data_IF_380798277056
#
_entry.id   IF_380798277056
#
_cell.length_a   1.000
_cell.length_b   1.000
_cell.length_c   1.000
_cell.angle_alpha   90.00
_cell.angle_beta   90.00
_cell.angle_gamma   90.00
#
_symmetry.space_group_name_H-M   'P 1'
#
loop_
_entity.id
_entity.type
_entity.pdbx_description
1 polymer ?
#
# COMPACT_ATOMS: atom_id res chain seq x y z
N UNK A 1 1.95 14.05 -12.49
CA UNK A 1 1.14 14.81 -12.16
C UNK A 1 0.55 14.89 -10.74
N UNK A 2 0.40 16.05 -10.12
CA UNK A 2 0.24 16.31 -8.53
C UNK A 2 -1.32 16.03 -8.02
N UNK A 3 -1.94 15.03 -7.67
CA UNK A 3 -3.46 14.57 -7.93
C UNK A 3 -3.41 14.66 -6.06
N UNK A 4 -5.18 15.28 -6.05
CA UNK A 4 -5.32 14.53 -4.53
C UNK A 4 -5.92 12.89 -4.43
N UNK A 5 -5.82 12.56 -3.50
CA UNK A 5 -5.79 11.10 -3.46
C UNK A 5 -6.54 10.72 -1.75
N UNK A 6 -7.06 9.94 -2.02
CA UNK A 6 -7.69 9.66 -0.74
C UNK A 6 -7.86 8.00 0.04
N UNK A 7 -7.79 7.09 -0.97
CA UNK A 7 -7.67 5.72 -0.83
C UNK A 7 -6.32 4.81 -1.61
N UNK A 8 -6.09 3.90 -1.44
CA UNK A 8 -5.11 2.75 -2.27
C UNK A 8 -6.17 1.58 -1.87
N UNK A 9 -5.76 0.73 -2.69
CA UNK A 9 -5.95 -0.61 -2.78
C UNK A 9 -4.72 -1.45 -2.96
N UNK A 10 -4.28 -2.19 -2.20
CA UNK A 10 -3.03 -2.89 -2.10
C UNK A 10 -3.57 -4.83 -2.82
N UNK A 11 -3.41 -5.16 -3.62
CA UNK A 11 -3.57 -6.49 -3.88
C UNK A 11 -1.80 -7.28 -3.92
N UNK A 12 -2.36 -7.75 -2.88
CA UNK A 12 -0.99 -9.45 -3.00
C UNK A 12 -1.42 -10.16 -2.85
N UNK A 13 -0.39 -11.58 -2.93
CA UNK A 13 -1.23 -12.82 -2.91
C UNK A 13 -1.62 -13.34 -2.12
N UNK A 14 -2.73 -14.35 -2.42
CA UNK A 14 -3.41 -14.83 -1.44
C UNK A 14 -3.28 -15.69 -0.64
N UNK A 15 -1.64 -16.39 -1.06
CA UNK A 15 -1.05 -17.55 -0.36
C UNK A 15 0.14 -16.35 0.96
N UNK A 16 -0.09 -17.03 2.22
CA UNK A 16 -0.23 -16.18 3.36
C UNK A 16 -0.05 -15.19 3.77
N UNK A 17 0.73 -14.15 4.64
CA UNK A 17 -0.13 -12.78 5.12
C UNK A 17 1.80 -12.00 5.43
N UNK A 18 1.36 -10.40 4.45
CA UNK A 18 2.62 -9.74 4.32
C UNK A 18 2.15 -8.71 5.28
N UNK A 19 3.09 -7.82 5.92
CA UNK A 19 2.95 -6.52 6.67
C UNK A 19 3.82 -5.65 5.66
N UNK A 20 3.01 -4.46 5.39
CA UNK A 20 3.49 -3.08 4.74
C UNK A 20 3.19 -1.65 4.72
N UNK A 21 4.07 -1.12 4.76
CA UNK A 21 3.54 0.34 4.68
C UNK A 21 3.32 1.05 3.05
N UNK A 22 2.45 2.30 3.51
CA UNK A 22 2.06 2.73 1.96
C UNK A 22 2.32 4.56 2.74
N UNK A 23 3.28 5.28 1.33
CA UNK A 23 3.58 6.18 1.81
C UNK A 23 2.79 7.08 0.79
N UNK A 24 2.80 7.74 0.88
CA UNK A 24 2.60 9.23 -0.52
C UNK A 24 3.76 10.63 0.10
N UNK A 25 4.25 11.31 -1.56
CA UNK A 25 4.81 11.81 -1.75
C UNK A 25 4.19 13.00 -2.91
N UNK A 26 4.40 14.51 -2.09
CA UNK A 26 4.54 15.48 -3.76
C UNK A 26 5.69 15.46 -4.39
N UNK A 27 7.05 15.39 -3.64
CA UNK A 27 8.42 16.17 -3.69
C UNK A 27 8.85 14.61 -4.08
N UNK A 28 8.74 13.00 -3.72
CA UNK A 28 9.82 11.95 -3.73
C UNK A 28 10.71 12.16 -2.44
N UNK A 29 10.78 13.13 -1.53
CA UNK A 29 12.20 13.09 -0.61
C UNK A 29 11.12 12.61 0.80
N UNK A 30 10.47 13.53 0.98
CA UNK A 30 9.14 13.92 2.31
C UNK A 30 7.93 12.77 1.99
N UNK A 31 7.93 11.79 2.59
CA UNK A 31 6.78 11.26 2.75
C UNK A 31 5.97 10.54 4.17
N UNK A 32 4.89 10.33 3.80
CA UNK A 32 3.61 10.45 4.59
C UNK A 32 3.64 9.08 4.38
N UNK A 33 3.15 8.47 5.95
CA UNK A 33 2.57 7.16 5.32
C UNK A 33 1.12 7.38 6.06
N UNK A 34 0.50 6.95 4.90
CA UNK A 34 -1.11 6.72 4.67
C UNK A 34 -1.82 5.80 5.07
N UNK A 35 -0.98 4.63 5.53
CA UNK A 35 -1.42 2.72 6.25
C UNK A 35 -0.49 2.28 5.99
N UNK A 36 -0.24 1.28 7.18
CA UNK A 36 0.02 0.25 7.58
C UNK A 36 -0.45 -0.87 7.84
N UNK A 37 -0.02 -2.16 7.12
CA UNK A 37 -0.44 -3.23 7.79
C UNK A 37 0.31 -4.21 8.72
N UNK A 38 0.24 -4.79 10.22
CA UNK A 38 0.96 -5.30 10.85
C UNK A 38 0.56 -6.64 11.49
N UNK A 39 -0.82 -6.64 11.06
CA UNK A 39 -1.86 -7.86 11.19
C UNK A 39 -1.50 -9.21 10.07
N UNK A 40 -1.51 -10.25 10.99
CA UNK A 40 -1.37 -12.08 10.06
C UNK A 40 -2.36 -12.13 9.57
N UNK A 41 -3.53 -11.00 8.67
CA UNK A 41 -4.75 -11.25 7.95
C UNK A 41 -4.21 -11.87 6.68
N UNK A 42 -4.21 -12.83 5.67
CA UNK A 42 -4.13 -13.28 4.54
C UNK A 42 -5.26 -12.68 3.45
N UNK A 43 -4.82 -11.74 1.66
CA UNK A 43 -5.54 -11.14 1.29
C UNK A 43 -6.76 -12.10 0.49
N UNK A 44 -7.72 -12.03 -0.03
CA UNK A 44 -8.57 -12.00 -0.72
C UNK A 44 -8.28 -11.38 -1.95
N UNK A 45 -9.33 -12.22 -2.67
CA UNK A 45 -8.85 -10.99 -4.29
C UNK A 45 -9.30 -10.07 -4.47
N UNK A 46 -9.71 -8.79 -3.81
CA UNK A 46 -10.35 -7.70 -3.59
C UNK A 46 -8.99 -7.15 -2.63
N UNK A 47 -8.07 -7.92 -2.28
CA UNK A 47 -6.57 -7.03 -1.43
C UNK A 47 -7.20 -6.32 -0.60
N UNK A 48 -6.46 -5.39 0.12
CA UNK A 48 -6.76 -4.43 1.42
C UNK A 48 -6.87 -2.72 0.70
N UNK A 49 -8.26 -2.64 1.24
CA UNK A 49 -8.40 -0.96 1.10
C UNK A 49 -8.05 -0.59 2.23
N UNK A 50 -7.49 1.01 2.16
CA UNK A 50 -6.88 1.96 3.03
C UNK A 50 -7.41 3.29 2.44
N UNK A 51 -8.47 3.86 3.33
CA UNK A 51 -8.75 5.34 2.97
C UNK A 51 -8.43 6.25 4.16
N UNK A 52 -8.27 7.50 3.60
CA UNK A 52 -7.60 8.71 4.58
C UNK A 52 -8.29 9.59 3.79
N UNK A 53 -7.98 10.95 4.55
CA UNK A 53 -8.51 11.99 4.18
C UNK A 53 -7.53 12.65 3.08
N UNK A 54 -8.41 13.49 1.93
CA UNK A 54 -7.83 13.69 0.70
C UNK A 54 -6.57 14.08 1.31
N UNK A 55 -5.37 14.35 0.27
CA UNK A 55 -3.76 14.35 0.25
C UNK A 55 -3.70 14.47 -0.98
N UNK A 56 -2.55 15.78 -1.42
CA UNK A 56 -1.89 15.57 -2.53
C UNK A 56 -0.69 14.67 -2.62
N UNK A 57 -0.27 13.89 -3.68
CA UNK A 57 0.26 13.58 -4.13
C UNK A 57 1.00 13.23 -5.43
N UNK A 58 2.12 13.09 -5.59
CA UNK A 58 2.54 12.71 -7.25
C UNK A 58 3.34 11.21 -6.87
N UNK A 59 3.87 10.56 -6.04
CA UNK A 59 4.23 9.76 -5.61
C UNK A 59 3.26 8.77 -4.54
N UNK A 60 3.45 7.26 -5.09
CA UNK A 60 3.12 6.51 -3.80
C UNK A 60 3.71 5.17 -3.92
N UNK A 61 4.46 5.11 -2.22
CA UNK A 61 5.45 3.96 -2.49
C UNK A 61 4.96 2.86 -1.29
N UNK A 62 5.21 1.54 -1.86
CA UNK A 62 4.90 0.69 -0.80
C UNK A 62 6.44 -0.34 -0.90
N UNK A 63 5.97 -0.31 0.77
CA UNK A 63 7.24 -0.97 1.31
C UNK A 63 6.53 -2.11 2.02
N UNK A 64 7.02 -3.46 1.49
CA UNK A 64 6.86 -4.90 1.96
C UNK A 64 7.79 -4.70 3.13
N UNK A 65 7.48 -4.95 4.60
CA UNK A 65 8.42 -5.85 5.08
C UNK A 65 8.80 -6.87 5.61
N UNK A 66 7.16 -7.81 5.62
CA UNK A 66 7.31 -9.15 5.49
C UNK A 66 6.78 -9.80 4.38
N UNK A 67 6.71 -11.34 4.42
CA UNK A 67 5.90 -11.96 3.69
C UNK A 67 6.28 -13.69 4.73
N UNK A 68 4.77 -14.45 4.96
CA UNK A 68 5.08 -15.39 5.89
C UNK A 68 5.49 -16.69 4.84
N UNK A 69 5.66 -16.82 3.27
CA UNK A 69 6.07 -17.94 3.01
C UNK A 69 7.29 -18.13 2.55
N UNK A 70 7.59 -16.66 2.70
CA UNK A 70 9.59 -17.09 2.14
C UNK A 70 9.77 -15.41 2.04
N UNK A 71 11.14 -15.23 1.75
CA UNK A 71 11.79 -14.17 1.68
C UNK A 71 11.58 -13.05 0.17
N UNK A 72 11.04 -13.74 -0.49
CA UNK A 72 10.51 -12.90 -1.45
C UNK A 72 9.32 -11.80 -1.58
N UNK A 73 9.31 -10.82 -2.22
CA UNK A 73 8.42 -9.70 -1.97
C UNK A 73 7.33 -9.40 -3.37
N UNK A 74 6.46 -9.38 -3.36
CA UNK A 74 5.35 -9.84 -4.30
C UNK A 74 3.84 -9.00 -4.27
N UNK A 75 4.28 -7.95 -4.92
CA UNK A 75 3.23 -7.25 -5.06
C UNK A 75 1.94 -7.52 -6.57
N UNK A 76 0.87 -7.49 -6.31
CA UNK A 76 -0.15 -7.95 -7.59
C UNK A 76 -0.15 -6.72 -8.26
N UNK A 77 -1.00 -5.84 -7.56
CA UNK A 77 -1.70 -4.62 -8.18
C UNK A 77 -1.65 -3.96 -6.46
N UNK A 78 -1.44 -1.99 -7.54
CA UNK A 78 -1.76 -1.28 -7.00
C UNK A 78 -2.92 0.35 -7.80
N UNK A 79 -3.92 0.11 -6.72
CA UNK A 79 -5.10 1.01 -7.59
C UNK A 79 -5.24 2.05 -6.45
N UNK A 80 -4.70 3.16 -7.23
CA UNK A 80 -4.96 4.72 -6.99
C UNK A 80 -5.70 5.75 -6.81
N UNK A 81 -6.82 6.02 -5.83
CA UNK A 81 -8.09 7.01 -5.92
C UNK A 81 -8.23 8.03 -5.18
N UNK A 82 -9.06 8.94 -6.21
CA UNK A 82 -8.80 10.37 -6.17
C UNK A 82 -9.86 11.45 -6.83
#
# INVERSE_FOLDING_TARGET
>A
EICRINKCILKIPQQGYYHYKLDVSVDGADWITVAEKKDNKVASEQGFSHSYPDIEARFVRVTVTYNSEDTDVRVCELEVYG
#
